data_IF_822887254658
#
_entry.id   IF_822887254658
#
_cell.length_a   1.000
_cell.length_b   1.000
_cell.length_c   1.000
_cell.angle_alpha   90.00
_cell.angle_beta   90.00
_cell.angle_gamma   90.00
#
_symmetry.space_group_name_H-M   'P 1'
#
loop_
_entity.id
_entity.type
_entity.pdbx_description
1 polymer ?
#
# COMPACT_ATOMS: atom_id res chain seq x y z
N UNK A 1 -29.24 5.62 14.84
CA UNK A 1 -29.88 6.32 14.00
C UNK A 1 -29.35 7.74 14.76
N UNK A 2 -28.06 8.50 14.56
CA UNK A 2 -27.71 9.58 15.39
C UNK A 2 -27.83 10.85 14.36
N UNK A 3 -28.79 11.99 14.75
CA UNK A 3 -28.69 13.04 14.39
C UNK A 3 -28.05 13.34 13.39
N UNK A 4 -28.30 14.20 11.81
CA UNK A 4 -27.28 14.78 10.42
C UNK A 4 -27.25 16.06 11.54
N UNK A 5 -26.33 17.03 12.18
CA UNK A 5 -26.16 18.39 12.93
C UNK A 5 -25.17 18.95 11.45
N UNK A 6 -25.75 20.07 10.93
CA UNK A 6 -24.76 20.98 10.34
C UNK A 6 -24.23 21.94 11.10
N UNK A 7 -22.96 21.81 10.41
CA UNK A 7 -21.82 23.16 11.21
C UNK A 7 -21.38 23.88 10.15
N UNK A 8 -21.21 25.32 10.14
CA UNK A 8 -20.75 26.53 9.22
C UNK A 8 -20.03 26.03 7.86
N UNK A 9 -19.53 25.00 7.59
CA UNK A 9 -18.65 24.64 7.12
C UNK A 9 -19.73 23.93 5.51
N UNK A 10 -20.59 23.74 6.11
CA UNK A 10 -21.85 23.19 4.86
C UNK A 10 -21.75 21.82 4.70
N UNK A 11 -20.79 21.10 5.73
CA UNK A 11 -20.81 19.52 4.76
C UNK A 11 -21.44 18.61 6.20
N UNK A 12 -22.14 17.44 6.18
CA UNK A 12 -22.88 16.57 6.58
C UNK A 12 -21.76 16.16 7.88
N UNK A 13 -21.87 16.11 9.01
CA UNK A 13 -21.35 15.18 10.51
C UNK A 13 -21.50 13.61 9.89
N UNK A 14 -20.00 13.02 8.90
CA UNK A 14 -20.32 11.74 9.13
C UNK A 14 -19.60 11.13 10.36
N UNK A 15 -20.62 10.04 10.76
CA UNK A 15 -20.06 9.66 12.00
C UNK A 15 -18.42 8.23 11.43
N UNK A 16 -18.21 8.83 12.47
CA UNK A 16 -15.94 7.80 12.08
C UNK A 16 -16.16 6.44 11.25
N UNK A 17 -17.28 5.64 12.09
CA UNK A 17 -17.36 4.31 11.38
C UNK A 17 -17.89 4.53 9.67
N UNK A 18 -18.55 4.86 10.21
CA UNK A 18 -19.41 5.58 8.19
C UNK A 18 -17.90 6.01 7.56
N UNK A 19 -17.11 6.50 7.55
CA UNK A 19 -16.13 6.96 7.00
C UNK A 19 -14.90 5.93 6.85
N UNK A 20 -14.85 5.52 7.48
CA UNK A 20 -13.97 4.82 7.92
C UNK A 20 -14.61 3.20 6.73
N UNK A 21 -15.61 2.71 6.95
CA UNK A 21 -16.51 1.61 6.22
C UNK A 21 -16.55 2.34 4.90
N UNK A 22 -16.47 3.38 4.06
CA UNK A 22 -16.41 4.18 2.89
C UNK A 22 -15.18 3.80 2.39
N UNK A 23 -14.20 4.59 3.50
CA UNK A 23 -12.28 4.15 3.28
C UNK A 23 -12.34 3.03 2.48
N UNK A 24 -12.67 1.69 3.43
CA UNK A 24 -12.32 0.64 3.34
C UNK A 24 -13.62 -0.44 1.89
N UNK A 25 -14.24 0.47 1.61
CA UNK A 25 -15.07 -0.15 0.60
C UNK A 25 -14.56 0.21 -0.84
N UNK A 26 -14.12 1.81 -0.79
CA UNK A 26 -13.96 2.71 -2.18
C UNK A 26 -12.32 2.02 -2.21
N UNK A 27 -11.71 1.63 -1.24
CA UNK A 27 -10.16 1.21 -1.44
C UNK A 27 -10.12 0.02 -2.33
N UNK A 28 -11.17 -0.72 -1.76
CA UNK A 28 -11.22 -2.98 -1.84
C UNK A 28 -11.94 -2.50 -3.70
N UNK A 29 -12.37 -1.48 -4.13
CA UNK A 29 -12.70 -1.46 -5.08
C UNK A 29 -12.22 -0.93 -5.86
N UNK A 30 -11.17 -0.09 -5.76
CA UNK A 30 -10.56 0.95 -6.85
C UNK A 30 -8.97 0.98 -6.71
N UNK A 31 -8.46 0.71 -5.58
CA UNK A 31 -7.06 0.95 -5.39
C UNK A 31 -5.95 -0.04 -5.60
N UNK A 32 -6.06 -1.23 -5.87
CA UNK A 32 -5.27 -2.21 -6.02
C UNK A 32 -5.54 -3.37 -7.51
N UNK A 33 -6.69 -3.18 -8.04
CA UNK A 33 -7.26 -3.39 -9.36
C UNK A 33 -6.10 -3.65 -9.93
N UNK A 34 -5.08 -3.44 -10.89
CA UNK A 34 -4.17 -3.59 -11.26
C UNK A 34 -3.12 -5.00 -11.08
N UNK A 35 -3.33 -4.73 -10.02
CA UNK A 35 -2.73 -6.47 -9.16
C UNK A 35 -3.44 -7.84 -9.75
N UNK A 36 -4.80 -7.60 -9.84
CA UNK A 36 -5.46 -8.75 -10.73
C UNK A 36 -5.30 -9.49 -12.05
N UNK A 37 -3.83 -8.39 -12.42
CA UNK A 37 -3.81 -8.35 -13.94
C UNK A 37 -3.51 -9.74 -14.70
N UNK A 38 -3.02 -10.78 -13.69
CA UNK A 38 -2.96 -12.76 -14.35
C UNK A 38 -4.50 -12.78 -15.10
N UNK A 39 -5.11 -12.51 -14.12
CA UNK A 39 -7.06 -12.41 -14.84
C UNK A 39 -6.72 -11.91 -15.96
N UNK A 40 -6.74 -10.40 -16.25
CA UNK A 40 -6.88 -9.45 -17.34
C UNK A 40 -6.29 -9.92 -18.40
N UNK A 41 -4.86 -10.58 -18.29
CA UNK A 41 -3.89 -11.08 -19.71
C UNK A 41 -4.58 -11.85 -20.19
N UNK A 42 -5.04 -13.24 -19.33
CA UNK A 42 -5.45 -14.16 -19.54
C UNK A 42 -6.80 -13.94 -20.63
N UNK A 43 -8.03 -13.63 -20.04
CA UNK A 43 -8.74 -13.09 -20.35
C UNK A 43 -8.76 -12.09 -22.02
N UNK A 44 -7.63 -10.89 -22.31
CA UNK A 44 -6.93 -10.52 -23.46
C UNK A 44 -6.26 -11.97 -24.30
N UNK A 45 -5.75 -12.74 -24.16
CA UNK A 45 -5.03 -14.07 -25.19
C UNK A 45 -6.36 -14.95 -25.65
N UNK A 46 -7.16 -15.12 -24.27
CA UNK A 46 -8.66 -15.95 -24.82
C UNK A 46 -9.63 -15.06 -26.12
N UNK A 47 -9.62 -13.89 -25.81
CA UNK A 47 -10.14 -13.17 -26.76
C UNK A 47 -9.64 -13.27 -28.42
N UNK A 48 -8.24 -13.15 -28.21
CA UNK A 48 -7.29 -13.77 -29.88
C UNK A 48 -6.80 -12.33 -30.06
N UNK A 49 -6.63 -11.19 -29.29
CA UNK A 49 -5.64 -9.80 -29.26
C UNK A 49 -4.48 -10.56 -29.91
N UNK A 50 -3.62 -11.11 -30.14
CA UNK A 50 -2.51 -11.85 -30.77
C UNK A 50 -1.36 -10.78 -30.00
N UNK A 51 -1.59 -10.13 -28.81
CA UNK A 51 -0.51 -9.39 -27.87
C UNK A 51 0.52 -10.45 -27.95
N UNK A 52 2.15 -9.73 -27.97
CA UNK A 52 3.08 -10.52 -27.36
C UNK A 52 3.15 -10.56 -25.86
N UNK A 53 3.60 -11.29 -25.56
CA UNK A 53 4.20 -11.31 -23.88
C UNK A 53 5.29 -9.90 -23.38
N UNK A 54 5.81 -9.72 -24.44
CA UNK A 54 6.31 -8.17 -24.46
C UNK A 54 5.65 -7.01 -24.16
N UNK A 55 4.31 -7.11 -24.76
CA UNK A 55 3.20 -5.89 -25.13
C UNK A 55 2.53 -5.91 -23.68
N UNK A 56 2.33 -7.08 -23.35
CA UNK A 56 1.56 -7.32 -22.52
C UNK A 56 2.03 -7.10 -21.26
N UNK A 57 3.21 -7.46 -20.64
CA UNK A 57 4.42 -6.48 -19.90
C UNK A 57 4.48 -5.14 -20.02
N UNK A 58 4.64 -4.61 -21.11
CA UNK A 58 4.53 -3.29 -21.61
C UNK A 58 3.24 -2.61 -20.43
N UNK A 59 2.20 -3.43 -20.90
CA UNK A 59 0.43 -2.96 -20.39
C UNK A 59 0.89 -2.77 -19.07
N UNK A 60 1.07 -4.18 -18.37
CA UNK A 60 1.18 -4.17 -16.83
C UNK A 60 2.18 -3.18 -16.27
N UNK A 61 3.23 -2.83 -16.76
CA UNK A 61 4.76 -2.15 -16.19
C UNK A 61 3.90 -1.03 -16.06
N UNK A 62 3.27 -0.09 -17.20
CA UNK A 62 2.82 1.05 -17.07
C UNK A 62 1.73 1.17 -16.16
N UNK A 63 0.86 0.18 -15.76
CA UNK A 63 0.11 0.07 -14.32
C UNK A 63 0.64 0.29 -13.08
N UNK A 64 1.77 -0.85 -12.99
CA UNK A 64 2.35 -1.07 -11.65
C UNK A 64 2.99 0.51 -11.70
N UNK A 65 3.55 1.34 -12.20
CA UNK A 65 4.43 2.37 -12.77
C UNK A 65 3.58 3.57 -11.76
N UNK A 66 2.21 3.32 -12.58
CA UNK A 66 1.40 4.10 -12.40
C UNK A 66 1.01 4.42 -10.86
N UNK A 67 0.40 3.19 -10.10
CA UNK A 67 0.48 2.51 -9.12
C UNK A 67 1.50 3.30 -7.85
N UNK A 68 2.36 2.85 -7.98
CA UNK A 68 3.41 3.12 -7.52
C UNK A 68 3.69 5.06 -7.35
N UNK A 69 3.76 5.49 -8.66
CA UNK A 69 4.09 6.51 -8.72
C UNK A 69 2.63 8.00 -8.40
N UNK A 70 1.34 7.07 -8.59
CA UNK A 70 0.53 8.07 -8.45
C UNK A 70 -0.05 8.20 -6.80
N UNK A 71 0.42 7.59 -6.26
CA UNK A 71 0.36 7.95 -4.90
C UNK A 71 1.00 9.11 -4.09
N UNK A 72 2.11 9.14 -4.84
CA UNK A 72 3.41 10.65 -4.16
C UNK A 72 2.20 11.45 -5.01
N UNK A 73 1.83 11.76 -6.11
CA UNK A 73 1.29 12.81 -7.02
C UNK A 73 -0.51 13.12 -6.15
N UNK A 74 -1.17 12.04 -5.75
CA UNK A 74 -2.60 11.86 -4.81
C UNK A 74 -1.99 12.50 -3.61
N UNK A 75 -1.19 12.01 -3.03
CA UNK A 75 -0.77 12.47 -1.63
C UNK A 75 -0.50 14.32 -1.81
N UNK A 76 0.14 14.95 -2.57
CA UNK A 76 0.58 15.85 -2.95
C UNK A 76 -0.95 17.42 -3.41
N UNK A 77 -1.41 16.33 -4.42
CA UNK A 77 -3.03 17.02 -4.38
C UNK A 77 -3.84 17.38 -3.12
N UNK A 78 -3.80 16.09 -2.64
CA UNK A 78 -4.49 15.73 -1.53
C UNK A 78 -3.90 16.86 -0.25
N UNK A 79 -2.92 17.28 0.15
CA UNK A 79 -2.18 18.11 0.94
C UNK A 79 -2.69 19.35 0.66
N UNK A 80 -2.54 19.93 -0.84
CA UNK A 80 -3.27 21.24 -1.60
C UNK A 80 -4.58 21.43 -1.45
N UNK A 81 -5.44 20.36 -2.11
CA UNK A 81 -6.55 20.72 -2.09
C UNK A 81 -7.86 19.63 -1.61
N UNK A 82 -7.31 18.84 -0.43
CA UNK A 82 -8.11 18.29 0.65
C UNK A 82 -8.49 16.88 -0.07
N UNK A 83 -8.85 15.59 0.91
CA UNK A 83 -8.76 14.69 0.66
C UNK A 83 -10.05 14.15 -0.31
N UNK A 84 -11.23 15.14 -0.10
CA UNK A 84 -12.60 14.98 -1.19
C UNK A 84 -11.82 15.28 -2.85
N UNK A 85 -11.43 15.99 -3.07
CA UNK A 85 -10.93 16.48 -4.60
C UNK A 85 -9.54 14.98 -4.58
N UNK A 86 -8.79 14.61 -4.31
CA UNK A 86 -7.66 14.08 -4.18
C UNK A 86 -8.37 12.84 -4.51
N UNK A 87 -9.53 11.98 -3.75
CA UNK A 87 -9.99 10.87 -3.66
C UNK A 87 -11.26 10.63 -5.01
N UNK A 88 -11.80 11.62 -5.24
CA UNK A 88 -13.04 11.85 -6.13
C UNK A 88 -11.92 11.53 -7.94
N UNK A 89 -10.86 12.81 -7.71
CA UNK A 89 -9.81 13.22 -8.55
C UNK A 89 -9.10 11.19 -9.19
N UNK A 90 -8.94 10.51 -8.30
CA UNK A 90 -8.32 9.22 -8.91
C UNK A 90 -9.32 8.13 -8.96
N UNK A 91 -10.65 8.54 -8.89
CA UNK A 91 -11.98 7.39 -8.58
C UNK A 91 -12.36 7.94 -10.34
N UNK A 92 -12.13 8.66 -10.47
CA UNK A 92 -12.28 9.61 -11.78
C UNK A 92 -11.45 8.79 -13.02
N UNK A 93 -9.99 9.31 -12.34
CA UNK A 93 -9.10 8.74 -13.70
C UNK A 93 -9.91 7.09 -13.59
N UNK A 94 -9.83 6.04 -12.51
CA UNK A 94 -10.12 5.09 -12.38
C UNK A 94 -11.59 4.06 -13.52
N UNK A 95 -12.45 4.97 -13.11
CA UNK A 95 -13.57 5.29 -14.33
C UNK A 95 -13.12 5.25 -15.61
N UNK A 96 -12.11 6.04 -16.14
CA UNK A 96 -11.85 6.54 -17.44
C UNK A 96 -11.10 5.15 -17.76
N UNK A 97 -10.22 4.96 -17.25
CA UNK A 97 -9.38 3.78 -17.47
C UNK A 97 -10.22 2.32 -17.74
N UNK A 98 -11.37 2.59 -16.72
CA UNK A 98 -11.90 1.51 -16.40
C UNK A 98 -13.01 1.02 -18.53
N UNK A 99 -13.40 2.53 -18.50
CA UNK A 99 -13.98 2.87 -19.98
C UNK A 99 -13.10 2.42 -20.94
N UNK A 100 -11.66 2.59 -21.17
CA UNK A 100 -10.79 2.93 -22.11
C UNK A 100 -11.09 1.15 -22.26
N UNK A 101 -10.19 0.05 -21.14
CA UNK A 101 -10.74 -1.38 -21.25
C UNK A 101 -11.60 -1.47 -21.89
N UNK A 102 -12.94 -1.40 -21.26
CA UNK A 102 -13.86 -1.69 -22.11
C UNK A 102 -14.26 -1.55 -23.16
N UNK A 103 -13.94 -0.42 -24.01
CA UNK A 103 -14.03 -0.31 -25.77
C UNK A 103 -13.26 -0.46 -26.05
N UNK A 104 -12.06 -0.81 -25.51
CA UNK A 104 -10.48 -1.28 -26.07
C UNK A 104 -10.85 -2.76 -27.14
N UNK A 105 -10.28 -3.11 -28.22
CA UNK A 105 -9.94 -4.35 -29.04
C UNK A 105 -8.66 -4.95 -27.92
N UNK A 106 -8.66 -6.46 -28.02
CA UNK A 106 -8.25 -7.36 -27.37
C UNK A 106 -6.67 -6.90 -27.50
N UNK A 107 -6.25 -6.55 -28.72
CA UNK A 107 -5.38 -6.31 -29.71
C UNK A 107 -4.62 -5.00 -29.75
N UNK A 108 -5.34 -4.33 -29.40
CA UNK A 108 -5.07 -2.77 -29.20
C UNK A 108 -4.22 -2.10 -27.82
N UNK A 109 -2.89 -2.37 -28.08
CA UNK A 109 -1.78 -2.13 -26.77
C UNK A 109 -1.61 -0.71 -26.49
N UNK A 110 -2.31 0.35 -27.28
CA UNK A 110 -1.90 1.76 -26.89
C UNK A 110 -2.99 1.90 -26.04
N UNK A 111 -4.39 1.68 -26.12
CA UNK A 111 -5.99 2.46 -25.51
C UNK A 111 -5.48 1.39 -24.09
N UNK A 112 -5.22 -0.24 -24.48
CA UNK A 112 -4.87 -1.38 -22.79
C UNK A 112 -3.83 -0.54 -22.05
N UNK A 113 -2.59 0.29 -22.33
CA UNK A 113 -1.93 0.69 -21.42
C UNK A 113 -2.50 2.19 -21.28
N UNK A 114 -2.52 3.03 -22.02
CA UNK A 114 -3.86 4.01 -21.18
C UNK A 114 -4.76 3.70 -20.49
N UNK A 115 -5.52 2.41 -20.68
CA UNK A 115 -6.52 2.05 -19.27
C UNK A 115 -5.72 1.42 -18.25
N UNK A 116 -5.33 0.85 -18.14
CA UNK A 116 -4.17 0.25 -17.47
C UNK A 116 -3.63 1.21 -16.37
N UNK A 117 -2.72 2.27 -16.90
CA UNK A 117 -2.32 3.41 -16.48
C UNK A 117 -3.28 4.05 -15.30
N UNK A 118 -4.08 4.47 -16.36
CA UNK A 118 -5.49 5.49 -15.22
C UNK A 118 -5.54 4.32 -14.14
N UNK A 119 -5.99 2.79 -14.20
CA UNK A 119 -6.27 2.08 -13.30
C UNK A 119 -5.66 2.07 -12.22
N UNK A 120 -4.23 2.11 -12.52
CA UNK A 120 -2.86 2.27 -11.79
C UNK A 120 -2.91 3.65 -10.90
N UNK A 121 -3.75 4.64 -11.30
CA UNK A 121 -3.84 6.05 -10.43
C UNK A 121 -4.78 5.76 -9.10
N UNK A 122 -5.29 5.20 -9.24
CA UNK A 122 -6.56 4.24 -8.42
C UNK A 122 -5.70 3.71 -7.12
N UNK A 123 -4.65 3.80 -7.10
CA UNK A 123 -3.96 3.02 -5.88
C UNK A 123 -3.90 4.90 -4.83
N UNK A 124 -3.99 5.71 -5.23
CA UNK A 124 -4.02 6.66 -4.71
C UNK A 124 -4.96 7.16 -3.42
N UNK A 125 -6.38 6.32 -4.12
CA UNK A 125 -7.07 6.24 -3.40
C UNK A 125 -7.13 5.88 -1.88
N UNK A 126 -6.09 4.99 -1.59
CA UNK A 126 -5.80 4.35 -0.24
C UNK A 126 -4.88 4.85 0.27
N UNK A 127 -3.77 6.31 0.22
CA UNK A 127 -3.67 6.88 0.46
C UNK A 127 -4.09 7.97 1.34
N UNK A 128 -5.15 8.82 0.04
CA UNK A 128 -6.15 9.58 0.98
C UNK A 128 -7.43 9.18 1.53
N UNK A 129 -7.62 7.89 1.87
CA UNK A 129 -8.00 7.37 3.15
C UNK A 129 -7.58 6.88 4.35
N UNK A 130 -6.13 6.62 4.26
CA UNK A 130 -5.46 6.21 5.26
C UNK A 130 -5.77 6.81 6.88
N UNK A 131 -5.60 8.69 6.53
CA UNK A 131 -5.79 9.51 7.75
C UNK A 131 -7.16 9.08 8.57
N UNK A 132 -8.05 8.25 7.73
CA UNK A 132 -9.59 8.21 8.26
C UNK A 132 -9.28 7.63 10.01
N UNK A 133 -7.54 6.31 9.87
CA UNK A 133 -7.33 5.95 11.01
C UNK A 133 -7.20 6.42 12.32
N UNK A 134 -7.34 7.81 12.24
CA UNK A 134 -6.44 9.36 13.12
C UNK A 134 -8.11 9.05 14.17
N UNK A 135 -8.76 9.16 13.73
CA UNK A 135 -10.44 8.96 14.16
C UNK A 135 -10.36 7.80 15.10
N UNK A 136 -9.73 7.06 15.52
CA UNK A 136 -9.52 5.76 16.23
C UNK A 136 -7.99 5.44 16.60
N UNK A 137 -7.73 6.39 17.51
CA UNK A 137 -6.55 6.29 18.14
C UNK A 137 -5.82 5.04 19.06
N UNK A 138 -7.13 4.73 19.83
CA UNK A 138 -7.01 3.44 20.32
C UNK A 138 -6.36 1.99 19.62
N UNK A 139 -7.00 1.95 18.16
CA UNK A 139 -6.54 0.72 17.25
C UNK A 139 -6.07 1.57 16.09
N UNK A 140 -5.48 2.43 15.59
CA UNK A 140 -5.04 3.19 14.44
C UNK A 140 -4.13 2.35 13.38
N UNK A 141 -3.24 1.50 14.10
CA UNK A 141 -2.46 0.47 13.88
C UNK A 141 -3.13 -0.82 12.67
N UNK A 142 -4.08 -1.34 13.98
CA UNK A 142 -5.41 -2.14 13.58
C UNK A 142 -6.28 -1.57 12.37
N UNK A 143 -6.70 -0.36 12.03
CA UNK A 143 -7.43 0.17 11.10
C UNK A 143 -6.41 0.71 10.09
N UNK A 144 -5.25 0.92 10.22
CA UNK A 144 -4.14 1.28 8.82
C UNK A 144 -3.85 -0.19 8.44
N UNK A 145 -3.45 -1.36 8.96
CA UNK A 145 -3.44 -2.42 8.49
C UNK A 145 -4.27 -2.97 7.66
N UNK A 146 -5.89 -2.97 8.43
CA UNK A 146 -6.47 -3.48 7.57
C UNK A 146 -7.31 -2.51 6.60
N UNK A 147 -7.26 -1.20 5.98
CA UNK A 147 -7.28 -0.65 4.99
C UNK A 147 -5.94 -0.93 3.93
N UNK A 148 -4.34 -1.71 4.45
CA UNK A 148 -4.21 -2.22 3.58
C UNK A 148 -4.41 -3.80 2.92
N UNK A 149 -4.83 -4.48 4.00
CA UNK A 149 -5.43 -5.18 3.41
C UNK A 149 -7.15 -5.27 2.30
N UNK A 150 -7.51 -4.11 2.58
CA UNK A 150 -8.73 -3.89 1.37
C UNK A 150 -7.79 -3.48 0.18
N UNK A 151 -6.92 -3.10 0.11
CA UNK A 151 -5.79 -2.48 -1.07
C UNK A 151 -6.08 -4.06 -1.85
N UNK A 152 -5.41 -5.40 -0.66
CA UNK A 152 -5.22 -6.28 -1.62
C UNK A 152 -6.53 -6.94 -2.64
N UNK A 153 -7.64 -7.04 -1.43
CA UNK A 153 -8.97 -7.41 -2.01
C UNK A 153 -8.91 -6.68 -2.86
N UNK A 154 -8.99 -5.62 -3.55
CA UNK A 154 -9.19 -4.94 -4.94
C UNK A 154 -8.78 -5.72 -6.12
N UNK A 155 -7.79 -6.69 -6.03
CA UNK A 155 -7.14 -7.72 -7.06
C UNK A 155 -8.24 -8.47 -7.28
N UNK A 156 -9.53 -8.85 -6.95
CA UNK A 156 -10.33 -9.60 -7.15
C UNK A 156 -11.17 -9.07 -7.82
N UNK A 157 -11.04 -7.67 -8.59
CA UNK A 157 -12.06 -6.84 -9.45
C UNK A 157 -11.96 -7.58 -10.55
N UNK A 158 -10.62 -7.55 -11.61
CA UNK A 158 -10.49 -8.76 -12.68
C UNK A 158 -11.02 -9.92 -12.90
N UNK A 159 -11.16 -10.48 -11.48
CA UNK A 159 -11.91 -11.49 -11.80
C UNK A 159 -13.43 -11.60 -11.42
N UNK A 160 -14.02 -10.96 -10.04
CA UNK A 160 -15.24 -10.75 -10.73
C UNK A 160 -15.89 -10.13 -12.05
N UNK A 161 -14.98 -9.35 -13.11
CA UNK A 161 -15.30 -9.21 -13.99
C UNK A 161 -15.06 -10.28 -15.24
N UNK A 162 -14.20 -10.90 -14.84
CA UNK A 162 -14.01 -12.20 -15.84
C UNK A 162 -15.07 -13.46 -15.84
N UNK A 163 -15.77 -13.13 -14.77
CA UNK A 163 -17.53 -14.09 -14.44
C UNK A 163 -18.17 -13.92 -15.86
N UNK A 164 -18.52 -12.49 -16.38
CA UNK A 164 -19.07 -11.97 -17.13
C UNK A 164 -18.75 -12.41 -18.51
N UNK A 165 -19.53 -13.14 -19.29
CA UNK A 165 -19.19 -13.58 -20.62
C UNK A 165 -18.54 -12.01 -21.80
N UNK A 166 -19.31 -11.39 -21.44
CA UNK A 166 -18.77 -10.02 -22.39
C UNK A 166 -17.93 -8.58 -21.53
N UNK A 167 -16.89 -8.94 -21.76
CA UNK A 167 -16.04 -7.54 -21.13
C UNK A 167 -16.53 -6.55 -21.39
N UNK A 168 -16.85 -5.66 -22.01
CA UNK A 168 -17.42 -4.38 -22.46
C UNK A 168 -19.01 -4.29 -21.46
N UNK A 169 -19.63 -5.18 -21.30
CA UNK A 169 -20.71 -4.93 -20.28
C UNK A 169 -20.37 -5.03 -18.94
N UNK A 170 -19.15 -5.99 -18.51
CA UNK A 170 -18.76 -6.04 -17.35
C UNK A 170 -18.13 -4.79 -17.06
N UNK A 171 -17.07 -4.42 -17.74
CA UNK A 171 -16.44 -3.09 -17.34
C UNK A 171 -17.46 -1.91 -17.28
N UNK A 172 -18.39 -1.70 -18.27
CA UNK A 172 -19.18 -1.06 -17.80
C UNK A 172 -20.08 -0.85 -16.96
N UNK A 173 -20.61 -1.94 -16.44
CA UNK A 173 -21.24 -2.06 -15.14
C UNK A 173 -20.23 -1.39 -14.15
N UNK A 174 -19.07 -1.97 -14.22
CA UNK A 174 -17.80 -1.87 -13.05
C UNK A 174 -17.87 0.10 -12.84
N UNK A 175 -17.70 0.35 -14.03
CA UNK A 175 -17.69 1.99 -14.49
C UNK A 175 -18.83 3.09 -14.04
N UNK A 176 -20.31 2.26 -13.87
CA UNK A 176 -21.31 2.51 -13.00
C UNK A 176 -20.97 2.47 -11.73
N UNK A 177 -20.66 1.59 -11.62
CA UNK A 177 -20.20 1.18 -9.82
C UNK A 177 -19.18 2.24 -9.45
N UNK A 178 -18.43 2.94 -10.17
CA UNK A 178 -16.76 3.59 -9.65
C UNK A 178 -17.76 5.11 -9.97
N UNK A 179 -18.90 5.47 -10.63
CA UNK A 179 -19.42 6.76 -10.79
C UNK A 179 -20.58 7.00 -9.69
N UNK A 180 -20.98 5.84 -9.10
CA UNK A 180 -21.73 5.79 -7.93
C UNK A 180 -20.61 6.17 -6.92
N UNK A 181 -19.89 5.20 -6.46
CA UNK A 181 -19.05 5.85 -5.76
C UNK A 181 -17.78 7.10 -5.50
N UNK A 182 -17.79 7.92 -6.56
CA UNK A 182 -17.31 8.98 -7.02
C UNK A 182 -18.09 9.75 -6.37
N UNK A 183 -19.50 9.94 -6.73
CA UNK A 183 -20.70 10.66 -6.12
C UNK A 183 -20.48 10.56 -4.88
N UNK A 184 -20.69 9.75 -3.95
CA UNK A 184 -20.71 9.39 -2.37
C UNK A 184 -19.54 9.89 -1.92
N UNK A 185 -18.44 9.61 -2.39
CA UNK A 185 -17.01 10.02 -2.07
C UNK A 185 -17.20 12.37 -2.17
N UNK A 186 -18.02 12.70 -3.13
CA UNK A 186 -17.94 13.74 -3.33
C UNK A 186 -18.83 14.57 -1.97
N UNK A 187 -19.70 13.87 -1.75
CA UNK A 187 -20.92 14.34 -0.50
C UNK A 187 -20.37 14.08 0.66
N UNK A 188 -19.88 12.50 0.98
CA UNK A 188 -19.45 12.11 2.05
C UNK A 188 -18.19 12.46 2.62
N UNK A 189 -17.06 12.54 2.38
CA UNK A 189 -15.48 13.04 2.64
C UNK A 189 -15.80 14.76 2.72
N UNK A 190 -14.52 14.73 3.89
CA UNK A 190 -13.89 16.11 4.33
C UNK A 190 -13.48 17.24 3.06
N UNK A 191 -14.00 17.77 2.77
CA UNK A 191 -12.82 19.34 2.53
C UNK A 191 -11.32 19.41 2.72
N UNK A 192 -11.30 19.10 3.91
CA UNK A 192 -9.96 19.49 4.76
C UNK A 192 -8.75 18.12 4.10
N UNK A 193 -7.57 18.24 4.31
CA UNK A 193 -6.54 16.87 4.25
C UNK A 193 -6.66 15.87 5.33
N UNK A 194 -7.15 16.66 6.26
CA UNK A 194 -6.95 16.19 8.07
C UNK A 194 -8.61 15.78 8.53
N UNK A 195 -8.75 14.66 8.98
CA UNK A 195 -10.30 14.52 9.87
C UNK A 195 -9.86 14.47 11.15
N UNK A 196 -10.75 15.56 11.42
CA UNK A 196 -10.87 15.63 13.15
C UNK A 196 -12.04 15.56 13.89
N UNK A 197 -12.08 15.20 14.82
CA UNK A 197 -13.31 14.81 15.71
C UNK A 197 -13.24 16.31 16.10
N UNK A 198 -15.00 16.97 15.66
CA UNK A 198 -15.06 18.32 16.56
C UNK A 198 -15.35 17.73 17.67
N UNK A 199 -14.96 17.90 18.79
CA UNK A 199 -14.65 17.75 20.41
C UNK A 199 -16.12 19.02 20.81
N UNK A 200 -16.97 18.59 20.63
CA UNK A 200 -18.12 19.60 21.73
C UNK A 200 -18.19 19.47 22.75
N UNK A 201 -17.44 19.05 23.43
CA UNK A 201 -17.11 19.46 24.83
C UNK A 201 -15.57 19.73 25.62
N UNK A 202 -15.59 21.03 25.69
CA UNK A 202 -14.38 21.66 26.02
C UNK A 202 -14.38 23.28 25.31
N UNK A 203 -14.65 24.03 25.09
CA UNK A 203 -14.33 25.41 25.05
C UNK A 203 -15.17 26.33 25.49
N UNK A 204 -14.38 26.14 26.98
CA UNK A 204 -14.42 27.33 27.78
C UNK A 204 -12.82 27.73 28.78
N UNK A 205 -12.85 28.90 27.98
CA UNK A 205 -11.46 29.48 28.11
C UNK A 205 -10.08 29.23 27.58
N UNK A 206 -10.14 30.19 26.24
CA UNK A 206 -8.71 30.60 26.42
C UNK A 206 -9.18 31.69 25.14
N UNK A 207 -9.87 33.16 25.19
CA UNK A 207 -9.28 34.72 24.23
C UNK A 207 -7.99 34.60 24.51
N UNK A 208 -7.32 34.68 23.78
CA UNK A 208 -6.20 35.95 23.03
C UNK A 208 -5.70 35.52 21.99
N UNK A 209 -6.04 36.81 21.03
CA UNK A 209 -5.25 37.40 20.04
C UNK A 209 -4.47 37.19 18.97
N UNK A 210 -5.22 37.55 17.62
CA UNK A 210 -3.87 38.35 16.43
C UNK A 210 -2.69 38.58 16.26
N UNK A 211 -2.09 37.42 15.94
CA UNK A 211 -0.89 37.71 15.04
C UNK A 211 -0.60 37.04 13.59
N UNK A 212 -1.67 36.56 13.66
CA UNK A 212 -1.64 34.96 12.89
C UNK A 212 -0.86 35.17 11.28
N UNK A 213 -0.30 36.21 10.60
CA UNK A 213 0.66 36.06 9.43
C UNK A 213 1.91 36.01 9.27
N UNK A 214 2.47 36.40 10.49
CA UNK A 214 3.78 35.88 10.49
C UNK A 214 4.61 35.08 10.63
N UNK A 215 3.83 34.29 11.66
CA UNK A 215 4.41 32.55 12.52
C UNK A 215 3.65 31.65 10.90
N UNK A 216 2.96 31.70 10.55
CA UNK A 216 2.74 30.72 9.38
C UNK A 216 3.93 30.72 8.19
N UNK A 217 4.92 31.45 8.25
CA UNK A 217 5.37 31.65 7.15
C UNK A 217 6.88 31.08 7.70
N UNK A 218 6.73 31.40 8.84
CA UNK A 218 8.40 30.37 9.79
C UNK A 218 8.22 29.22 9.78
N UNK A 219 6.66 28.89 10.40
CA UNK A 219 6.61 27.48 10.52
C UNK A 219 6.96 26.64 9.14
N UNK A 220 5.97 27.21 8.30
CA UNK A 220 6.27 26.64 6.79
C UNK A 220 7.75 26.27 6.37
N UNK A 221 8.62 27.03 6.13
CA UNK A 221 10.09 27.16 6.01
C UNK A 221 10.72 26.02 7.07
N UNK A 222 10.57 25.68 8.40
CA UNK A 222 11.24 25.50 9.55
C UNK A 222 10.36 23.68 9.51
N UNK A 223 9.05 23.38 8.98
CA UNK A 223 8.52 21.92 8.23
C UNK A 223 9.81 21.57 6.67
N UNK A 224 9.83 22.64 6.19
CA UNK A 224 10.66 22.27 4.91
C UNK A 224 11.71 21.86 5.07
N UNK A 225 12.53 22.46 6.05
CA UNK A 225 14.02 22.11 6.64
C UNK A 225 13.82 20.61 6.93
N UNK A 226 12.96 20.72 7.76
CA UNK A 226 12.93 18.94 8.67
C UNK A 226 12.71 18.72 7.47
N UNK A 227 11.63 18.58 6.88
CA UNK A 227 11.23 17.26 5.74
C UNK A 227 12.44 16.99 5.22
N UNK A 228 13.62 18.15 4.59
CA UNK A 228 14.28 17.71 3.82
C UNK A 228 15.35 17.35 4.52
N UNK A 229 15.69 17.20 5.78
CA UNK A 229 16.78 16.82 6.86
C UNK A 229 16.34 14.82 6.73
N UNK A 230 15.12 14.80 6.97
CA UNK A 230 14.15 13.53 6.96
C UNK A 230 14.50 12.74 5.69
N UNK A 231 14.40 13.05 4.43
CA UNK A 231 14.61 12.82 3.31
C UNK A 231 16.39 12.34 2.92
N UNK A 232 17.08 12.88 3.50
CA UNK A 232 18.60 13.09 3.29
C UNK A 232 19.38 12.20 4.68
N UNK A 233 18.23 11.49 5.43
CA UNK A 233 18.47 10.82 6.37
C UNK A 233 19.33 9.75 6.06
N UNK A 234 20.44 9.20 6.49
CA UNK A 234 20.86 7.55 6.27
C UNK A 234 19.92 6.93 6.47
N UNK A 235 18.57 7.02 7.73
CA UNK A 235 18.00 5.92 7.33
C UNK A 235 17.10 6.06 6.89
N UNK A 236 16.25 6.62 6.31
CA UNK A 236 15.62 7.27 5.34
C UNK A 236 15.49 6.64 3.88
N UNK A 237 16.48 6.60 3.56
CA UNK A 237 17.96 6.60 2.42
C UNK A 237 17.81 5.01 2.51
N UNK A 238 18.48 4.45 3.40
CA UNK A 238 18.34 2.58 3.56
C UNK A 238 16.86 1.78 3.40
N UNK A 239 16.30 2.47 4.34
CA UNK A 239 14.63 2.38 3.77
C UNK A 239 14.10 2.58 2.59
N UNK A 240 14.15 3.33 1.94
CA UNK A 240 13.60 3.64 0.41
C UNK A 240 14.31 2.15 -0.60
N UNK A 241 15.85 2.32 -0.01
CA UNK A 241 16.67 1.60 -0.94
C UNK A 241 15.81 -0.40 -0.72
N UNK A 242 15.85 -0.31 0.62
CA UNK A 242 15.01 -1.43 0.74
C UNK A 242 14.17 -1.88 0.14
N UNK A 243 12.83 -0.54 0.23
CA UNK A 243 11.20 -0.71 -0.58
C UNK A 243 11.79 -0.87 -2.13
N UNK A 244 12.55 0.05 -2.74
CA UNK A 244 13.09 0.07 -4.22
C UNK A 244 13.67 -1.60 -4.44
N UNK A 245 14.51 -2.21 -3.86
CA UNK A 245 15.07 -3.18 -3.93
C UNK A 245 13.89 -4.45 -4.14
N UNK A 246 13.47 -4.66 -2.99
CA UNK A 246 12.14 -5.24 -2.52
C UNK A 246 10.80 -5.61 -3.54
N UNK A 247 10.05 -4.22 -3.94
CA UNK A 247 9.19 -3.71 -4.93
C UNK A 247 9.46 -4.23 -6.50
N UNK A 248 11.00 -4.19 -7.23
CA UNK A 248 11.25 -4.68 -8.40
C UNK A 248 11.06 -5.69 -8.41
N UNK A 249 11.45 -7.17 -7.75
CA UNK A 249 11.02 -8.71 -7.84
C UNK A 249 9.58 -9.01 -7.47
N UNK A 250 8.60 -8.21 -6.77
CA UNK A 250 7.42 -8.29 -6.31
C UNK A 250 6.27 -7.95 -7.48
N UNK A 251 6.71 -7.34 -7.95
CA UNK A 251 6.26 -6.46 -9.40
C UNK A 251 6.37 -7.58 -10.57
N UNK A 252 7.48 -8.14 -10.62
CA UNK A 252 7.93 -9.09 -11.93
C UNK A 252 7.42 -10.45 -11.42
N UNK A 253 7.06 -10.58 -10.45
CA UNK A 253 6.05 -11.69 -9.75
C UNK A 253 4.91 -11.49 -10.54
N UNK A 254 3.87 -10.59 -10.71
CA UNK A 254 2.26 -10.59 -10.37
C UNK A 254 3.29 -10.62 -12.37
N UNK A 255 3.55 -9.59 -13.16
CA UNK A 255 3.53 -9.49 -14.22
C UNK A 255 4.03 -10.94 -15.11
N UNK A 256 4.91 -11.75 -14.41
CA UNK A 256 5.17 -13.06 -15.55
C UNK A 256 4.88 -14.20 -14.84
N UNK A 257 3.53 -14.40 -13.80
CA UNK A 257 2.87 -15.42 -13.40
C UNK A 257 2.13 -16.15 -14.15
N UNK A 258 1.63 -15.14 -15.08
CA UNK A 258 0.39 -16.36 -16.10
C UNK A 258 1.26 -16.80 -17.24
N UNK A 259 2.44 -16.43 -17.63
CA UNK A 259 3.03 -17.02 -18.49
C UNK A 259 3.47 -17.90 -18.06
N UNK A 260 4.46 -17.63 -16.70
CA UNK A 260 4.92 -19.06 -15.96
C UNK A 260 4.44 -20.22 -15.59
N UNK A 261 3.07 -20.09 -15.50
CA UNK A 261 1.93 -20.98 -15.26
C UNK A 261 1.55 -21.45 -16.46
N UNK A 262 0.98 -20.66 -17.85
CA UNK A 262 1.17 -21.61 -18.72
C UNK A 262 2.18 -22.74 -19.33
N UNK A 263 3.72 -21.80 -19.13
CA UNK A 263 4.59 -23.07 -19.15
C UNK A 263 4.93 -24.42 -18.53
N UNK A 264 4.06 -24.57 -17.07
CA UNK A 264 4.05 -25.33 -16.14
C UNK A 264 3.08 -26.37 -16.43
N UNK A 265 2.12 -25.79 -17.88
CA UNK A 265 1.09 -26.66 -18.25
C UNK A 265 -0.34 -25.86 -17.62
N UNK A 266 -0.79 -25.00 -16.85
CA UNK A 266 -1.64 -24.61 -16.81
C UNK A 266 -2.05 -23.91 -18.22
N UNK A 267 -2.99 -24.65 -19.29
CA UNK A 267 -3.50 -24.33 -20.38
C UNK A 267 -4.67 -23.84 -20.23
N UNK A 268 -5.74 -23.91 -19.08
CA UNK A 268 -7.22 -23.29 -18.74
C UNK A 268 -6.71 -21.86 -18.06
N UNK A 269 -5.50 -21.46 -17.43
CA UNK A 269 -5.51 -20.15 -16.76
C UNK A 269 -6.20 -20.31 -15.44
N UNK A 270 -6.63 -21.78 -14.86
CA UNK A 270 -7.48 -21.64 -13.84
C UNK A 270 -6.33 -21.06 -12.46
N UNK A 271 -5.25 -21.26 -12.75
CA UNK A 271 -3.74 -21.06 -11.52
C UNK A 271 -3.74 -19.70 -11.22
N UNK A 272 -4.44 -18.69 -12.46
CA UNK A 272 -3.99 -17.25 -12.96
C UNK A 272 -5.39 -16.91 -11.41
N UNK A 273 -6.48 -17.46 -11.86
CA UNK A 273 -7.63 -17.44 -10.71
C UNK A 273 -7.50 -17.86 -9.48
N UNK A 274 -6.56 -19.07 -9.27
CA UNK A 274 -5.86 -19.07 -7.75
C UNK A 274 -5.44 -17.86 -7.00
N UNK A 275 -4.23 -17.49 -8.19
CA UNK A 275 -3.38 -16.42 -7.43
C UNK A 275 -4.24 -15.50 -7.17
N UNK A 276 -4.90 -14.79 -7.20
CA UNK A 276 -5.42 -13.77 -7.24
C UNK A 276 -6.71 -13.75 -6.08
N UNK A 277 -7.49 -14.74 -6.00
CA UNK A 277 -7.75 -15.45 -5.00
C UNK A 277 -7.71 -15.41 -3.76
N UNK A 278 -5.82 -16.29 -3.68
CA UNK A 278 -5.03 -16.47 -2.33
C UNK A 278 -4.52 -14.74 -1.80
N UNK A 279 -4.04 -14.04 -3.37
CA UNK A 279 -3.43 -12.57 -2.87
C UNK A 279 -4.48 -11.85 -2.66
N UNK A 280 -6.01 -11.96 -2.71
CA UNK A 280 -6.98 -11.04 -1.66
C UNK A 280 -7.49 -11.86 -0.77
N UNK A 281 -7.17 -13.28 -0.47
CA UNK A 281 -7.30 -13.84 0.66
C UNK A 281 -6.25 -13.44 1.97
N UNK A 282 -4.94 -13.41 1.21
CA UNK A 282 -4.00 -13.07 2.54
C UNK A 282 -4.77 -11.65 3.07
N UNK A 283 -5.69 -10.69 2.67
CA UNK A 283 -6.49 -9.67 3.48
C UNK A 283 -6.57 -9.77 4.95
N UNK A 284 -6.83 -11.06 5.08
CA UNK A 284 -7.50 -12.03 6.50
C UNK A 284 -6.43 -11.21 7.41
N UNK A 285 -5.06 -11.55 7.21
CA UNK A 285 -4.45 -11.43 8.17
C UNK A 285 -3.51 -9.95 7.91
N UNK A 286 -4.46 -9.07 7.39
CA UNK A 286 -3.49 -7.81 7.41
C UNK A 286 -4.05 -7.27 9.41
N UNK A 287 -5.00 -7.17 9.63
CA UNK A 287 -4.87 -6.87 11.11
C UNK A 287 -3.56 -7.33 11.91
N UNK A 288 -3.45 -8.51 11.95
CA UNK A 288 -2.00 -9.38 12.48
C UNK A 288 -0.82 -8.58 12.26
N UNK A 289 -0.45 -7.94 10.72
CA UNK A 289 0.52 -7.80 10.20
C UNK A 289 1.07 -6.52 11.57
N UNK A 290 0.39 -5.37 11.91
CA UNK A 290 0.86 -4.52 12.74
C UNK A 290 1.02 -5.28 14.04
N UNK A 291 0.62 -6.18 14.90
CA UNK A 291 0.95 -7.17 15.88
C UNK A 291 2.28 -7.75 15.63
N UNK A 292 2.90 -8.06 14.39
CA UNK A 292 3.58 -9.00 14.09
C UNK A 292 5.00 -7.59 14.24
N UNK A 293 5.02 -6.84 13.65
CA UNK A 293 5.60 -5.29 13.74
C UNK A 293 5.71 -5.00 15.58
N UNK A 294 4.83 -4.78 16.11
CA UNK A 294 4.78 -4.53 17.68
C UNK A 294 5.69 -6.09 18.13
N UNK A 295 5.29 -7.00 17.77
CA UNK A 295 6.20 -7.65 19.26
C UNK A 295 7.53 -8.22 18.38
N UNK A 296 7.81 -8.58 17.32
CA UNK A 296 9.00 -9.22 17.08
C UNK A 296 9.84 -7.68 16.40
N UNK A 297 9.60 -6.37 16.57
CA UNK A 297 10.67 -5.17 16.03
C UNK A 297 10.06 -5.32 14.42
N UNK A 298 10.67 -3.69 13.70
CA UNK A 298 10.13 -3.63 12.63
C UNK A 298 11.66 -4.19 11.69
N UNK A 299 12.82 -4.56 12.13
CA UNK A 299 13.60 -5.28 11.44
C UNK A 299 13.40 -6.79 10.92
N UNK A 300 12.89 -7.25 12.18
CA UNK A 300 12.83 -8.52 12.27
C UNK A 300 11.70 -9.02 11.37
N UNK A 301 9.99 -8.02 11.51
CA UNK A 301 9.35 -7.94 10.64
C UNK A 301 9.42 -8.34 9.01
N UNK A 302 10.33 -6.78 8.62
CA UNK A 302 10.83 -7.11 7.42
C UNK A 302 11.69 -7.96 6.50
N UNK A 303 12.62 -8.52 7.20
CA UNK A 303 13.09 -9.85 7.11
C UNK A 303 12.05 -11.21 7.30
N UNK A 304 11.20 -11.46 7.79
CA UNK A 304 9.99 -12.17 7.33
C UNK A 304 9.45 -11.87 6.40
N UNK A 305 8.85 -10.89 5.98
CA UNK A 305 8.06 -10.31 4.84
C UNK A 305 8.85 -10.60 3.30
N UNK A 306 10.08 -10.05 3.81
CA UNK A 306 11.00 -10.49 2.17
C UNK A 306 11.36 -11.90 2.32
N UNK A 307 11.80 -12.67 3.47
CA UNK A 307 11.43 -14.11 3.10
C UNK A 307 10.57 -14.44 2.80
N UNK A 308 9.29 -14.05 2.94
CA UNK A 308 8.47 -15.31 2.51
C UNK A 308 8.16 -14.88 0.83
N UNK A 309 8.43 -13.71 0.28
CA UNK A 309 8.55 -13.60 -1.06
C UNK A 309 9.50 -14.34 -1.65
N UNK A 310 10.62 -14.41 -1.26
CA UNK A 310 11.72 -15.03 -1.53
C UNK A 310 11.50 -16.51 -1.47
N UNK A 311 10.74 -17.09 -0.94
CA UNK A 311 10.29 -18.29 -0.97
C UNK A 311 9.36 -18.62 -1.85
N UNK A 312 8.24 -17.83 -2.40
CA UNK A 312 7.78 -17.55 -3.50
C UNK A 312 8.12 -17.83 -4.68
N UNK A 313 9.25 -17.24 -4.96
CA UNK A 313 10.14 -17.13 -5.81
C UNK A 313 10.79 -18.71 -6.01
N UNK A 314 11.23 -19.08 -5.29
CA UNK A 314 11.76 -20.20 -5.08
C UNK A 314 10.49 -21.70 -5.56
N UNK A 315 9.41 -21.43 -5.78
CA UNK A 315 8.56 -22.72 -5.66
C UNK A 315 7.95 -21.96 -7.41
N UNK A 316 8.18 -20.80 -7.66
CA UNK A 316 8.10 -20.30 -9.15
C UNK A 316 8.83 -21.19 -9.97
N UNK A 317 10.91 -20.96 -9.35
CA UNK A 317 11.68 -21.84 -9.86
C UNK A 317 11.42 -23.58 -9.71
N UNK A 318 10.74 -23.77 -9.35
CA UNK A 318 10.60 -25.38 -9.45
C UNK A 318 10.47 -25.86 -10.75
N UNK A 319 10.87 -27.56 -11.63
CA UNK A 319 10.78 -27.59 -12.85
C UNK A 319 9.38 -27.65 -12.98
N UNK A 320 9.08 -28.01 -14.41
CA UNK A 320 7.98 -27.80 -14.91
C UNK A 320 7.31 -29.04 -14.55
N UNK A 321 7.92 -30.29 -14.14
CA UNK A 321 7.30 -31.50 -14.07
C UNK A 321 6.55 -31.21 -12.55
N UNK A 322 6.64 -30.08 -11.36
CA UNK A 322 6.38 -29.89 -10.48
C UNK A 322 4.70 -29.81 -10.57
N UNK A 323 4.33 -30.71 -9.86
CA UNK A 323 2.91 -30.56 -9.73
C UNK A 323 2.39 -29.15 -9.24
N UNK A 324 1.37 -28.82 -10.30
CA UNK A 324 0.98 -27.21 -10.07
C UNK A 324 0.17 -26.76 -8.77
N UNK A 325 -0.72 -27.76 -8.33
CA UNK A 325 -0.61 -27.46 -6.70
C UNK A 325 0.86 -27.01 -5.90
N UNK A 326 1.22 -27.31 -6.36
CA UNK A 326 2.63 -26.67 -5.26
C UNK A 326 2.69 -25.10 -5.57
N UNK A 327 2.05 -24.84 -7.02
CA UNK A 327 2.20 -23.32 -6.82
C UNK A 327 1.34 -22.32 -6.04
N UNK A 328 0.50 -23.45 -5.53
CA UNK A 328 -0.30 -22.42 -5.02
C UNK A 328 -0.18 -21.83 -3.39
N UNK A 329 1.07 -22.95 -2.99
CA UNK A 329 1.50 -22.73 -1.96
C UNK A 329 2.62 -21.21 -2.07
N UNK A 330 2.67 -21.44 -2.91
CA UNK A 330 4.18 -19.98 -3.33
C UNK A 330 3.27 -19.03 -3.72
N UNK A 331 2.07 -18.94 -3.96
CA UNK A 331 1.36 -17.69 -4.15
C UNK A 331 0.66 -17.53 -2.38
N UNK A 332 0.26 -18.20 -1.77
CA UNK A 332 0.35 -18.22 0.04
C UNK A 332 1.49 -17.54 0.48
N UNK A 333 2.43 -17.40 0.32
CA UNK A 333 3.69 -17.01 0.69
C UNK A 333 4.05 -15.27 0.07
N UNK A 334 3.87 -15.47 -1.12
CA UNK A 334 3.81 -14.22 -2.15
C UNK A 334 2.43 -13.09 -1.50
N UNK A 335 1.47 -13.77 -1.24
CA UNK A 335 0.46 -12.74 -0.87
C UNK A 335 0.28 -11.94 0.79
N UNK A 336 1.29 -12.98 1.62
CA UNK A 336 1.27 -12.49 3.07
C UNK A 336 2.61 -11.69 2.80
N UNK A 337 3.34 -11.90 2.30
CA UNK A 337 4.88 -11.21 2.17
C UNK A 337 4.67 -9.84 1.61
N UNK A 338 3.99 -9.91 0.63
CA UNK A 338 3.44 -8.75 -0.02
C UNK A 338 2.76 -7.83 0.92
N UNK A 339 1.47 -8.37 1.19
CA UNK A 339 0.99 -7.29 2.50
C UNK A 339 1.53 -7.01 3.54
N UNK A 340 2.91 -7.63 4.36
CA UNK A 340 3.49 -7.50 4.97
C UNK A 340 4.61 -6.06 4.56
N UNK A 341 5.16 -6.35 3.30
CA UNK A 341 6.16 -5.33 2.95
C UNK A 341 5.59 -3.87 3.14
N UNK A 342 4.68 -3.70 2.38
CA UNK A 342 3.64 -2.12 2.40
C UNK A 342 3.32 -1.74 3.49
N UNK A 343 3.08 -2.66 4.88
CA UNK A 343 2.88 -2.58 5.83
C UNK A 343 4.04 -2.17 7.01
N UNK A 344 5.39 -2.92 6.42
CA UNK A 344 6.67 -2.42 7.18
C UNK A 344 7.08 -1.05 6.99
N UNK A 345 6.63 -0.81 5.75
CA UNK A 345 7.64 0.29 5.18
C UNK A 345 6.47 1.62 6.04
N UNK A 346 5.42 1.68 5.83
CA UNK A 346 4.81 2.36 6.85
C UNK A 346 4.83 2.91 7.81
N UNK A 347 4.70 1.92 8.34
CA UNK A 347 5.38 1.60 9.81
C UNK A 347 6.11 2.00 10.13
N UNK A 348 7.75 1.84 9.41
CA UNK A 348 9.32 2.57 9.72
C UNK A 348 8.96 3.92 9.64
N UNK A 349 8.16 4.56 8.81
CA UNK A 349 8.06 5.74 8.17
C UNK A 349 6.95 6.61 9.29
N UNK A 350 6.46 5.56 9.66
CA UNK A 350 5.28 6.26 10.83
C UNK A 350 6.17 6.65 12.07
N UNK A 351 6.96 5.44 12.64
CA UNK A 351 7.44 4.94 13.98
C UNK A 351 9.05 6.05 13.90
N UNK A 352 9.73 6.07 12.75
CA UNK A 352 10.67 6.53 13.00
C UNK A 352 10.78 8.66 12.65
N UNK A 353 10.21 8.69 11.40
CA UNK A 353 9.77 10.51 11.27
C UNK A 353 8.52 11.02 11.72
N UNK A 354 7.46 9.97 12.20
CA UNK A 354 6.42 10.39 12.81
C UNK A 354 5.59 10.75 11.29
N UNK A 355 4.49 11.51 11.63
CA UNK A 355 3.26 11.46 11.03
C UNK A 355 3.20 13.39 10.67
N UNK A 356 4.10 14.46 10.90
CA UNK A 356 3.83 15.21 10.38
C UNK A 356 4.38 15.43 8.98
N UNK A 357 4.88 14.89 8.58
CA UNK A 357 5.41 14.54 7.11
C UNK A 357 5.36 13.43 6.45
N UNK A 358 4.40 12.36 6.97
CA UNK A 358 4.37 11.31 6.74
C UNK A 358 4.16 10.70 5.26
N UNK A 359 3.01 11.41 4.55
CA UNK A 359 2.38 11.66 3.04
C UNK A 359 3.31 11.82 2.21
N UNK A 360 4.42 12.18 2.29
CA UNK A 360 5.38 12.84 1.33
C UNK A 360 6.63 11.96 1.52
N UNK A 361 6.80 12.05 2.60
CA UNK A 361 8.10 10.52 2.86
C UNK A 361 7.53 9.30 2.42
N UNK A 362 6.59 8.29 2.66
CA UNK A 362 5.45 7.46 2.05
C UNK A 362 5.61 7.62 0.47
N UNK A 363 5.09 8.65 0.12
CA UNK A 363 4.87 8.72 -1.37
C UNK A 363 6.33 8.84 -1.96
N UNK A 364 7.35 9.71 -1.27
CA UNK A 364 8.07 9.45 -2.30
C UNK A 364 9.30 8.19 -2.41
N UNK A 365 9.02 7.44 -1.29
CA UNK A 365 9.82 6.23 -1.62
C UNK A 365 9.49 5.33 -2.35
N UNK A 366 7.61 5.31 -2.52
CA UNK A 366 6.86 4.86 -3.65
C UNK A 366 7.16 5.32 -5.34
N UNK A 367 7.14 6.88 -5.43
CA UNK A 367 8.13 7.27 -6.35
C UNK A 367 9.20 6.49 -7.13
N UNK A 368 10.16 6.73 -6.01
CA UNK A 368 11.64 6.03 -5.92
C UNK A 368 11.47 4.41 -6.54
N UNK A 369 10.26 3.75 -5.83
CA UNK A 369 9.77 2.34 -6.43
C UNK A 369 9.23 2.07 -7.66
N UNK A 370 8.46 3.18 -8.12
CA UNK A 370 8.12 3.20 -9.56
C UNK A 370 9.20 3.27 -10.29
N UNK A 371 10.40 3.88 -10.60
CA UNK A 371 11.08 4.15 -11.30
C UNK A 371 11.69 3.11 -11.40
N UNK A 372 12.27 2.16 -10.17
CA UNK A 372 12.89 1.12 -10.29
C UNK A 372 11.64 -0.08 -10.80
N UNK A 373 10.42 0.21 -10.92
CA UNK A 373 9.53 -0.91 -10.98
C UNK A 373 9.59 -1.02 -12.89
N UNK A 374 10.34 -0.35 -13.46
CA UNK A 374 10.72 -0.36 -15.04
C UNK A 374 11.46 -1.21 -15.22
N UNK A 375 12.44 -1.90 -14.61
CA UNK A 375 13.50 -3.15 -14.25
C UNK A 375 12.40 -4.57 -14.48
N UNK A 376 11.21 -4.13 -13.71
CA UNK A 376 9.99 -5.55 -14.24
C UNK A 376 10.57 -5.77 -15.55
N UNK A 377 10.05 -4.75 -16.56
CA UNK A 377 10.17 -5.33 -17.60
C UNK A 377 11.60 -5.88 -18.92
N UNK A 378 12.30 -5.14 -18.51
CA UNK A 378 13.78 -5.97 -18.51
C UNK A 378 13.99 -7.34 -17.63
N UNK A 379 13.29 -7.44 -16.99
CA UNK A 379 13.50 -8.88 -16.50
C UNK A 379 12.44 -10.16 -17.20
N UNK A 380 11.53 -9.47 -17.63
CA UNK A 380 10.39 -10.32 -18.63
C UNK A 380 11.38 -10.63 -20.02
N UNK A 381 11.94 -9.79 -20.58
CA UNK A 381 12.41 -9.62 -21.53
C UNK A 381 13.68 -10.54 -21.49
N UNK A 382 14.36 -10.68 -20.22
CA UNK A 382 15.51 -11.57 -20.40
C UNK A 382 15.00 -13.14 -20.23
N UNK A 383 13.95 -13.08 -19.22
CA UNK A 383 12.93 -14.48 -19.42
C UNK A 383 12.87 -15.12 -20.13
N UNK A 384 12.20 -14.10 -21.32
CA UNK A 384 11.67 -14.51 -22.76
C UNK A 384 12.57 -14.82 -23.32
N UNK A 385 13.77 -14.28 -23.66
CA UNK A 385 14.98 -14.45 -24.28
C UNK A 385 15.84 -15.87 -24.00
N UNK A 386 15.57 -15.89 -22.63
CA UNK A 386 16.97 -17.24 -21.90
C UNK A 386 15.86 -18.23 -20.72
N UNK A 387 15.68 -18.27 -19.69
CA UNK A 387 15.16 -18.94 -18.89
C UNK A 387 14.28 -18.05 -17.89
N UNK A 388 12.87 -18.21 -17.63
CA UNK A 388 12.10 -17.81 -16.51
C UNK A 388 12.84 -18.44 -15.34
N UNK A 389 13.80 -19.65 -14.73
CA UNK A 389 14.37 -20.27 -14.43
C UNK A 389 15.45 -19.06 -13.33
N UNK A 390 16.19 -18.61 -14.37
CA UNK A 390 17.17 -17.69 -14.29
C UNK A 390 17.08 -16.75 -13.54
N UNK A 391 15.69 -15.84 -13.88
CA UNK A 391 15.51 -14.71 -13.56
C UNK A 391 14.66 -14.49 -12.61
N UNK A 392 13.95 -15.85 -12.16
CA UNK A 392 13.67 -16.20 -10.65
C UNK A 392 14.29 -16.95 -9.55
N UNK A 393 15.64 -17.40 -9.62
CA UNK A 393 16.85 -17.51 -8.92
C UNK A 393 17.59 -15.83 -8.44
N UNK A 394 17.77 -15.57 -9.85
CA UNK A 394 18.41 -13.38 -9.69
C UNK A 394 17.04 -12.73 -8.56
N UNK A 395 15.73 -13.05 -8.43
CA UNK A 395 15.04 -12.48 -7.55
C UNK A 395 14.97 -12.93 -5.99
N UNK A 396 15.55 -14.22 -5.94
CA UNK A 396 15.71 -14.49 -4.52
C UNK A 396 17.03 -13.84 -4.11
N UNK A 397 18.31 -14.42 -5.10
CA UNK A 397 19.43 -13.25 -4.87
C UNK A 397 19.40 -12.02 -4.62
N UNK A 398 18.53 -11.13 -5.17
CA UNK A 398 18.36 -9.46 -4.66
C UNK A 398 17.89 -9.59 -3.67
N UNK A 399 16.32 -10.04 -3.14
CA UNK A 399 15.58 -10.14 -1.79
C UNK A 399 16.55 -11.07 -1.04
N UNK A 400 17.79 -11.52 -0.90
CA UNK A 400 18.52 -11.72 0.11
C UNK A 400 19.86 -10.96 0.35
N UNK A 401 19.79 -10.50 -0.35
CA UNK A 401 20.79 -9.01 -0.68
C UNK A 401 20.52 -8.09 0.48
N UNK A 402 18.85 -7.96 0.54
CA UNK A 402 18.72 -7.09 1.47
C UNK A 402 18.34 -7.56 3.08
N UNK A 403 18.76 -8.39 3.24
CA UNK A 403 18.83 -9.51 4.84
C UNK A 403 20.00 -8.86 5.80
N UNK A 404 21.01 -8.83 4.83
CA UNK A 404 22.26 -7.91 6.39
C UNK A 404 21.18 -6.25 6.70
N UNK A 405 20.57 -5.58 5.95
CA UNK A 405 20.47 -4.33 6.26
C UNK A 405 19.29 -4.61 7.75
N UNK A 406 17.80 -5.30 7.09
CA UNK A 406 17.47 -6.10 7.70
C UNK A 406 17.47 -6.44 9.25
N UNK A 407 18.78 -7.30 9.62
CA UNK A 407 19.35 -8.01 10.67
C UNK A 407 20.27 -6.56 11.53
N UNK A 408 20.56 -5.86 10.89
CA UNK A 408 21.22 -5.09 11.33
C UNK A 408 20.04 -3.61 12.14
N UNK A 409 18.78 -3.68 11.30
CA UNK A 409 18.08 -2.97 11.71
C UNK A 409 17.33 -3.80 13.26
N UNK A 410 17.27 -5.10 13.10
CA UNK A 410 16.39 -5.60 14.46
C UNK A 410 17.53 -5.61 15.24
N UNK A 411 19.17 -6.13 15.38
CA UNK A 411 19.88 -5.73 16.06
C UNK A 411 19.28 -4.42 17.28
N UNK A 412 19.36 -3.69 16.28
CA UNK A 412 19.77 -2.14 16.63
C UNK A 412 18.67 -1.39 17.10
N UNK A 413 17.35 -1.85 16.85
CA UNK A 413 15.55 -1.99 17.81
C UNK A 413 15.72 -2.64 19.20
N UNK A 414 16.45 -3.87 19.30
CA UNK A 414 16.75 -4.43 20.24
C UNK A 414 17.62 -3.92 21.65
N UNK A 415 18.59 -3.20 20.43
CA UNK A 415 19.35 -2.83 21.80
C UNK A 415 19.21 -1.26 22.35
N UNK A 416 18.24 -0.41 21.46
CA UNK A 416 17.30 1.07 21.70
C UNK A 416 16.21 0.59 23.39
N UNK A 417 15.75 -0.51 22.81
CA UNK A 417 14.57 -1.49 23.57
C UNK A 417 15.60 -1.51 24.71
N UNK A 418 16.46 -2.25 24.94
CA UNK A 418 17.40 -2.52 26.17
C UNK A 418 18.01 -1.58 27.12
N UNK A 419 18.30 -0.79 26.19
CA UNK A 419 18.89 0.59 27.13
C UNK A 419 17.67 1.67 27.72
N UNK A 420 16.35 1.69 26.70
CA UNK A 420 15.28 1.97 27.45
C UNK A 420 14.80 1.28 28.49
N UNK A 421 14.61 0.48 28.80
CA UNK A 421 14.29 -0.48 29.99
C UNK A 421 15.60 -0.47 31.07
N UNK A 422 16.89 -0.61 30.62
CA UNK A 422 17.99 0.21 31.75
C UNK A 422 17.55 1.37 32.30
N UNK A 423 16.99 2.38 31.62
CA UNK A 423 16.83 3.68 31.90
C UNK A 423 15.68 3.80 32.88
N UNK A 424 14.70 3.24 32.62
CA UNK A 424 13.29 3.16 33.42
C UNK A 424 13.70 2.69 34.86
N UNK A 425 14.38 1.62 34.64
CA UNK A 425 14.64 0.47 36.15
C UNK A 425 15.60 1.55 36.92
N UNK A 426 16.57 2.19 36.47
CA UNK A 426 17.32 2.96 37.31
C UNK A 426 16.46 4.28 37.58
N UNK A 427 15.65 4.75 36.80
CA UNK A 427 14.84 5.76 37.39
C UNK A 427 14.11 5.46 38.84
N UNK A 428 12.92 3.99 38.48
CA UNK A 428 12.16 3.62 39.62
C UNK A 428 13.09 3.27 41.02
N UNK A 429 14.33 2.53 40.97
CA UNK A 429 15.07 2.72 41.62
C UNK A 429 16.00 3.79 42.32
N UNK A 430 15.69 4.76 41.71
CA UNK A 430 16.08 6.37 42.02
C UNK A 430 14.91 6.98 42.89
N UNK A 431 13.72 6.40 42.27
CA UNK A 431 12.66 7.25 42.85
C UNK A 431 12.00 6.36 44.72
N UNK A 432 12.57 4.93 44.10
CA UNK A 432 12.14 3.70 45.97
C UNK A 432 12.77 4.24 46.61
N UNK A 433 14.29 5.06 45.98
CA UNK A 433 15.97 4.96 47.25
C UNK A 433 15.01 6.71 47.69
N UNK A 434 14.50 7.68 47.20
CA UNK A 434 13.67 8.67 47.61
C UNK A 434 13.04 8.64 48.42
N UNK A 435 12.03 7.53 47.86
CA UNK A 435 11.02 7.52 48.86
C UNK A 435 10.89 6.95 50.45
N UNK A 436 11.89 6.13 50.50
CA UNK A 436 12.90 5.37 51.60
C UNK A 436 13.45 5.83 52.60
N UNK A 437 13.91 7.19 51.88
CA UNK A 437 14.58 8.30 52.79
C UNK A 437 13.76 9.71 53.59
N UNK A 438 12.55 9.84 52.06
CA UNK A 438 11.35 10.07 52.98
C UNK A 438 10.48 9.91 54.38
N UNK A 439 10.44 8.62 54.25
CA UNK A 439 9.70 7.75 55.14
C UNK A 439 11.27 7.62 56.12
N UNK A 440 12.17 7.55 56.18
CA UNK A 440 13.18 7.52 57.15
C UNK A 440 13.06 8.93 58.16
N UNK A 441 13.29 10.03 57.42
CA UNK A 441 13.31 11.59 57.62
C UNK A 441 11.76 12.00 58.51
N UNK A 442 10.66 11.29 58.50
CA UNK A 442 9.21 11.10 59.29
C UNK A 442 9.44 10.29 60.37
N UNK A 443 10.35 9.39 60.36
CA UNK A 443 10.16 8.46 62.05
C UNK A 443 11.55 8.65 62.97
N UNK A 444 12.47 9.92 62.37
CA UNK A 444 13.49 10.54 63.36
C UNK A 444 12.23 12.30 63.76
#
# INVERSE_FOLDING_TARGET
MGAISHHEDGGPQVGRWLLYSLGFVVISVSSGVVYGWPVLRRQLIDEGGGLSEAELGAIYTAGAVSANAGRFFTGMIRDAMGTRVACVGCLIAVLIGTVLIAVADAGDAALLTAGIFLLGLGSGVQLCMQPVTQLFPENSSMMMASLAGAFQISGLVFLLLSVVADRFEAYLAFASLLLVMSVLCTWLLPSSAKFSISDSENTENTSDVSDGKMEGRNEGLENGQLLWEQIQSREYILLVAWLVTVITPTQFYILSLGYQMEQKGDISGAYNNVFVFVYAGSAIFSPASGQIADSLGLGVAMAFATGLVAISFVFLALPESTPLEMQAVGFCFYGLGRLLIFGMYCSNVGRRFGFENYGILVGFGLLCSALSSLLQYSLLEWGLAGSMWEVNITCVIILSCTMPYMMWLGFRERNEWALAVATSNKSNDCVETAVNDVEMMKVM
#
